data_IF_451211706231
#
_entry.id   IF_451211706231
#
_cell.length_a   1.000
_cell.length_b   1.000
_cell.length_c   1.000
_cell.angle_alpha   90.00
_cell.angle_beta   90.00
_cell.angle_gamma   90.00
#
_symmetry.space_group_name_H-M   'P 1'
#
loop_
_entity.id
_entity.type
_entity.pdbx_description
1 polymer ?
#
# COMPACT_ATOMS: atom_id res chain seq x y z
N UNK A 1 13.75 17.48 -23.61
CA UNK A 1 15.44 17.20 -23.41
C UNK A 1 15.55 17.16 -21.94
N UNK A 2 15.73 18.03 -21.14
CA UNK A 2 16.39 18.21 -19.88
C UNK A 2 15.62 17.14 -18.93
N UNK A 3 13.80 17.06 -18.98
CA UNK A 3 13.10 16.19 -18.25
C UNK A 3 13.53 14.71 -18.60
N UNK A 4 13.77 14.44 -19.78
CA UNK A 4 13.45 12.86 -20.41
C UNK A 4 14.83 12.28 -19.40
N UNK A 5 15.95 13.20 -19.87
CA UNK A 5 17.05 12.74 -19.30
C UNK A 5 17.09 12.57 -17.64
N UNK A 6 16.29 13.11 -16.52
CA UNK A 6 16.32 13.46 -15.17
C UNK A 6 15.18 12.44 -15.36
N UNK A 7 14.15 11.71 -15.84
CA UNK A 7 13.46 10.47 -15.73
C UNK A 7 14.71 9.20 -16.07
N UNK A 8 15.45 9.39 -17.03
CA UNK A 8 16.38 8.56 -16.64
C UNK A 8 17.16 7.98 -15.70
N UNK A 9 18.09 9.39 -15.76
CA UNK A 9 18.97 9.27 -14.57
C UNK A 9 18.10 8.78 -13.13
N UNK A 10 17.24 9.49 -12.71
CA UNK A 10 16.87 8.72 -11.43
C UNK A 10 15.98 7.08 -11.91
N UNK A 11 15.55 7.00 -12.61
CA UNK A 11 15.21 5.24 -12.76
C UNK A 11 16.12 4.44 -12.59
N UNK A 12 17.53 4.82 -13.27
CA UNK A 12 18.71 4.16 -13.17
C UNK A 12 19.20 4.33 -12.08
N UNK A 13 19.37 5.49 -11.39
CA UNK A 13 19.63 5.51 -9.75
C UNK A 13 18.89 4.25 -8.90
N UNK A 14 17.66 3.87 -8.85
CA UNK A 14 16.81 3.51 -8.36
C UNK A 14 16.81 1.38 -9.06
N UNK A 15 17.45 1.26 -10.13
CA UNK A 15 17.79 0.16 -10.86
C UNK A 15 19.17 -0.03 -10.10
N UNK A 16 20.17 0.79 -9.61
CA UNK A 16 21.25 0.04 -9.51
C UNK A 16 21.12 -0.23 -7.82
N UNK A 17 20.17 0.60 -7.27
CA UNK A 17 19.83 0.07 -5.84
C UNK A 17 19.42 -0.96 -5.55
N UNK A 18 18.11 -1.57 -7.02
CA UNK A 18 17.43 -2.80 -6.87
C UNK A 18 18.43 -3.74 -7.08
N UNK A 19 19.40 -3.74 -8.25
CA UNK A 19 20.86 -4.94 -8.07
C UNK A 19 21.63 -5.06 -6.57
N UNK A 20 21.85 -3.96 -6.39
CA UNK A 20 22.29 -4.29 -5.13
C UNK A 20 21.15 -4.64 -3.76
N UNK A 21 19.92 -4.50 -3.57
CA UNK A 21 19.19 -5.04 -2.83
C UNK A 21 19.15 -6.26 -3.26
N UNK A 22 18.73 -6.70 -4.65
CA UNK A 22 18.89 -8.31 -5.03
C UNK A 22 19.66 -9.10 -4.51
N UNK A 23 21.05 -8.91 -4.46
CA UNK A 23 21.88 -9.46 -3.95
C UNK A 23 22.45 -9.77 -2.88
N UNK A 24 21.59 -9.08 -2.16
CA UNK A 24 21.82 -8.89 -0.25
C UNK A 24 20.62 -9.58 -0.09
N UNK A 25 19.79 -9.47 -0.69
CA UNK A 25 18.81 -10.26 -0.59
C UNK A 25 18.40 -11.51 -0.53
N UNK A 26 19.27 -12.00 -1.64
CA UNK A 26 19.72 -13.44 -1.87
C UNK A 26 20.65 -14.38 -0.83
N UNK A 27 21.69 -12.68 -0.57
CA UNK A 27 22.49 -13.42 0.85
C UNK A 27 21.91 -13.95 1.99
N UNK A 28 20.89 -12.92 2.15
CA UNK A 28 20.16 -12.71 3.83
C UNK A 28 18.82 -12.65 3.42
N UNK A 29 18.06 -14.40 3.19
CA UNK A 29 17.02 -14.30 3.25
C UNK A 29 16.21 -13.80 3.75
N UNK A 30 16.03 -13.94 5.35
CA UNK A 30 15.51 -13.76 6.34
C UNK A 30 15.17 -12.21 6.11
N UNK A 31 15.80 -11.18 5.53
CA UNK A 31 15.63 -10.05 5.19
C UNK A 31 14.69 -9.79 3.77
N UNK A 32 15.38 -10.41 2.93
CA UNK A 32 14.66 -10.23 1.19
C UNK A 32 15.04 -8.83 0.71
N UNK A 33 14.78 -9.52 -0.71
CA UNK A 33 15.49 -7.68 -1.58
C UNK A 33 14.66 -6.72 -1.36
N UNK A 34 13.05 -6.81 -1.01
CA UNK A 34 12.25 -5.63 -1.14
C UNK A 34 12.90 -4.80 0.26
N UNK A 35 12.81 -5.25 1.07
CA UNK A 35 13.18 -4.89 2.38
C UNK A 35 14.60 -3.69 2.18
N UNK A 36 15.52 -5.25 2.09
CA UNK A 36 16.77 -4.33 1.18
C UNK A 36 16.50 -2.93 0.64
N UNK A 37 15.59 -2.80 -0.38
CA UNK A 37 15.73 -2.04 -1.41
C UNK A 37 14.84 -0.40 -0.59
N UNK A 38 14.46 -0.82 0.53
CA UNK A 38 13.32 0.14 1.29
C UNK A 38 14.93 0.79 1.93
N UNK A 39 15.69 0.29 2.50
CA UNK A 39 16.56 0.49 3.53
C UNK A 39 17.72 0.83 3.11
N UNK A 40 18.20 0.79 2.13
CA UNK A 40 19.10 1.36 1.29
C UNK A 40 18.80 2.24 0.37
N UNK A 41 17.48 3.15 -0.18
CA UNK A 41 16.94 3.77 -0.28
C UNK A 41 16.67 4.96 1.08
N UNK A 42 16.46 4.63 1.66
CA UNK A 42 16.24 5.84 3.23
C UNK A 42 17.78 5.75 3.78
N UNK A 43 18.91 5.00 3.88
CA UNK A 43 20.10 5.41 3.90
C UNK A 43 20.92 6.58 2.88
N UNK A 44 20.20 6.21 1.77
CA UNK A 44 20.64 7.22 0.52
C UNK A 44 20.06 8.32 0.46
N UNK A 45 18.23 8.43 1.27
CA UNK A 45 18.40 9.56 1.28
C UNK A 45 18.29 10.46 2.33
N UNK A 46 19.19 9.78 3.30
CA UNK A 46 19.71 10.64 4.78
C UNK A 46 21.20 11.19 4.54
N UNK A 47 21.91 10.14 3.64
CA UNK A 47 23.49 10.33 2.78
C UNK A 47 23.16 11.57 2.26
N UNK A 48 22.32 12.35 1.16
CA UNK A 48 22.14 12.96 0.39
C UNK A 48 20.90 14.09 1.07
N UNK A 49 21.26 14.41 2.48
CA UNK A 49 20.17 15.32 2.58
C UNK A 49 20.80 16.56 2.82
N UNK A 50 20.41 17.48 2.39
CA UNK A 50 21.20 18.75 1.97
C UNK A 50 21.97 18.93 0.67
N UNK A 51 22.00 18.00 -0.30
CA UNK A 51 22.17 17.79 -1.21
C UNK A 51 21.45 17.99 -2.31
N UNK A 52 21.53 18.38 -3.44
CA UNK A 52 20.59 18.83 -4.93
C UNK A 52 20.01 17.66 -5.43
N UNK A 53 19.14 16.86 -5.05
CA UNK A 53 18.63 16.13 -5.94
C UNK A 53 17.66 15.73 -6.41
N UNK A 54 17.34 17.15 -7.24
CA UNK A 54 16.16 17.83 -8.11
C UNK A 54 16.60 17.05 -9.15
N UNK A 55 17.75 16.75 -10.17
CA UNK A 55 17.81 15.64 -11.14
C UNK A 55 17.40 14.29 -10.63
N UNK A 56 16.80 13.82 -9.43
CA UNK A 56 16.93 12.19 -9.51
C UNK A 56 15.44 12.60 -9.30
N UNK A 57 14.76 13.49 -8.56
CA UNK A 57 13.21 13.49 -8.47
C UNK A 57 12.23 12.71 -9.63
N UNK A 58 12.45 13.22 -10.82
CA UNK A 58 11.47 13.00 -11.53
C UNK A 58 11.38 10.87 -12.05
N UNK A 59 12.80 10.85 -11.96
CA UNK A 59 12.38 9.09 -12.04
C UNK A 59 12.42 8.35 -10.98
N UNK A 60 12.87 8.75 -9.85
CA UNK A 60 12.40 7.85 -8.69
C UNK A 60 10.48 8.12 -8.23
N UNK A 61 10.04 9.28 -8.56
CA UNK A 61 8.83 9.38 -8.35
C UNK A 61 7.86 8.20 -9.67
N UNK A 62 8.69 8.29 -10.65
CA UNK A 62 7.93 7.65 -11.60
C UNK A 62 8.20 5.37 -11.32
N UNK A 63 9.32 5.75 -10.72
CA UNK A 63 9.83 4.56 -10.26
C UNK A 63 8.90 3.57 -9.31
N UNK A 64 8.56 4.65 -8.23
CA UNK A 64 8.01 4.38 -7.20
C UNK A 64 6.51 4.38 -7.28
N UNK A 65 6.14 4.92 -8.29
CA UNK A 65 4.86 5.15 -8.89
C UNK A 65 4.33 3.83 -9.76
N UNK A 66 4.82 4.19 -11.42
CA UNK A 66 4.24 3.38 -12.45
C UNK A 66 5.31 1.99 -12.71
N UNK A 67 6.46 2.25 -12.20
CA UNK A 67 6.96 0.69 -12.23
C UNK A 67 6.54 -0.19 -10.95
N UNK A 68 6.01 0.19 -9.91
CA UNK A 68 5.43 -0.60 -9.33
C UNK A 68 4.09 -1.07 -9.82
N UNK A 69 3.20 0.14 -10.04
CA UNK A 69 1.80 -0.50 -11.09
C UNK A 69 2.24 -1.56 -11.82
N UNK A 70 2.89 -1.28 -13.00
CA UNK A 70 3.25 -2.26 -13.90
C UNK A 70 3.79 -3.98 -13.39
N UNK A 71 4.50 -3.51 -12.03
CA UNK A 71 4.64 -4.89 -11.20
C UNK A 71 3.68 -5.33 -10.73
N UNK A 72 2.74 -5.06 -10.12
CA UNK A 72 1.39 -5.93 -9.70
C UNK A 72 0.58 -6.15 -11.57
N UNK A 73 0.94 -5.47 -12.02
CA UNK A 73 0.38 -5.58 -13.16
C UNK A 73 0.49 -7.18 -13.68
N UNK A 74 2.11 -7.40 -14.35
CA UNK A 74 2.34 -8.49 -14.52
C UNK A 74 2.17 -9.60 -13.67
N UNK A 75 2.44 -8.87 -12.29
CA UNK A 75 2.23 -10.49 -11.70
C UNK A 75 0.90 -10.80 -11.31
N UNK A 76 -0.51 -10.59 -11.81
CA UNK A 76 -1.77 -10.85 -12.45
C UNK A 76 -1.50 -11.89 -13.53
N UNK A 77 -0.41 -12.11 -14.55
CA UNK A 77 0.28 -13.16 -15.34
C UNK A 77 0.35 -14.37 -14.82
N UNK A 78 0.31 -14.60 -13.35
CA UNK A 78 0.93 -15.49 -12.45
C UNK A 78 -0.56 -16.16 -11.48
N UNK A 79 -1.22 -15.69 -11.66
CA UNK A 79 -2.17 -16.03 -11.00
C UNK A 79 -3.62 -16.51 -12.37
N UNK A 80 -4.63 -17.58 -11.88
CA UNK A 80 -5.97 -17.41 -12.50
C UNK A 80 -7.11 -17.15 -11.79
N UNK A 81 -8.40 -16.93 -12.60
CA UNK A 81 -9.27 -16.12 -12.65
C UNK A 81 -10.23 -16.96 -10.96
N UNK A 82 -10.36 -18.15 -11.04
CA UNK A 82 -10.71 -18.94 -9.97
C UNK A 82 -10.15 -18.85 -8.57
N UNK A 83 -8.17 -18.56 -7.77
CA UNK A 83 -7.64 -18.24 -7.33
C UNK A 83 -8.36 -17.03 -6.51
N UNK A 84 -8.34 -16.16 -7.95
CA UNK A 84 -8.61 -14.20 -7.11
C UNK A 84 -10.22 -14.74 -7.02
N UNK A 85 -11.11 -14.59 -6.92
CA UNK A 85 -12.46 -15.03 -6.58
C UNK A 85 -12.07 -15.48 -5.57
N UNK A 86 -11.73 -17.10 -5.27
CA UNK A 86 -11.48 -17.83 -4.29
C UNK A 86 -10.37 -16.52 -2.84
N UNK A 87 -9.24 -16.24 -3.02
CA UNK A 87 -8.85 -15.49 -2.04
C UNK A 87 -9.73 -13.87 -1.51
N UNK A 88 -10.30 -13.50 -2.84
CA UNK A 88 -11.33 -12.25 -2.60
C UNK A 88 -12.34 -12.82 -1.49
N UNK A 89 -13.13 -13.70 -2.00
CA UNK A 89 -14.48 -13.61 -1.30
C UNK A 89 -13.99 -14.52 0.57
N UNK A 90 -13.00 -15.50 0.79
CA UNK A 90 -12.35 -15.82 1.67
C UNK A 90 -12.08 -14.08 2.88
N UNK A 91 -11.53 -13.53 1.92
CA UNK A 91 -11.20 -12.34 2.44
C UNK A 91 -11.99 -11.40 3.51
N UNK A 92 -12.88 -11.31 2.90
CA UNK A 92 -14.12 -10.68 2.81
C UNK A 92 -14.50 -9.75 4.34
N UNK A 93 -14.70 -10.94 5.51
CA UNK A 93 -15.01 -10.99 6.47
C UNK A 93 -13.83 -10.13 7.29
N UNK A 94 -12.58 -10.45 6.75
CA UNK A 94 -11.29 -9.86 7.15
C UNK A 94 -11.27 -8.49 6.97
N UNK A 95 -11.39 -8.20 5.77
CA UNK A 95 -11.43 -6.91 4.89
C UNK A 95 -12.46 -5.93 5.33
N UNK A 96 -13.77 -6.52 5.93
CA UNK A 96 -14.79 -5.29 6.02
C UNK A 96 -14.85 -4.92 7.53
N UNK A 97 -14.30 -6.27 8.59
CA UNK A 97 -14.18 -6.08 10.19
C UNK A 97 -13.06 -4.80 10.27
N UNK A 98 -11.75 -5.38 9.62
CA UNK A 98 -10.56 -3.91 9.94
C UNK A 98 -10.77 -2.88 9.05
N UNK A 99 -11.68 -2.60 8.15
CA UNK A 99 -12.36 -1.33 7.39
C UNK A 99 -13.05 -0.76 8.71
N UNK A 100 -14.28 -1.75 9.16
CA UNK A 100 -15.21 -0.89 10.26
C UNK A 100 -14.33 -0.33 11.48
N UNK A 101 -13.08 -1.26 12.00
CA UNK A 101 -12.59 -0.88 12.86
C UNK A 101 -11.86 0.11 12.44
N UNK A 102 -10.94 0.30 10.97
CA UNK A 102 -10.68 1.45 11.44
C UNK A 102 -11.19 2.90 11.72
N UNK A 103 -12.06 2.93 10.62
CA UNK A 103 -13.37 4.49 10.81
C UNK A 103 -13.66 4.65 12.04
N UNK A 104 -14.17 4.06 12.68
CA UNK A 104 -14.21 3.51 14.18
C UNK A 104 -13.25 4.29 15.00
N UNK A 105 -11.94 3.34 15.22
CA UNK A 105 -10.87 4.10 16.02
C UNK A 105 -10.58 5.40 15.28
N UNK A 106 -10.48 6.16 14.17
CA UNK A 106 -10.02 7.15 13.87
C UNK A 106 -11.46 8.63 14.39
N UNK A 107 -12.36 7.60 14.24
CA UNK A 107 -13.82 8.56 14.92
C UNK A 107 -13.17 8.68 16.37
N UNK A 108 -13.15 7.71 17.01
CA UNK A 108 -12.97 7.34 18.60
C UNK A 108 -11.71 8.81 19.18
N UNK A 109 -10.76 8.06 18.39
CA UNK A 109 -9.73 8.69 18.83
C UNK A 109 -9.47 10.72 18.16
N UNK A 110 -10.06 10.86 16.99
CA UNK A 110 -10.28 12.04 16.89
C UNK A 110 -10.95 12.82 18.10
N UNK A 111 -11.76 11.89 18.21
CA UNK A 111 -12.59 13.25 19.75
C UNK A 111 -11.61 12.97 21.10
N UNK A 112 -10.89 12.26 21.18
CA UNK A 112 -10.00 11.65 22.44
C UNK A 112 -9.19 12.46 21.90
N UNK A 113 -8.39 12.76 21.19
CA UNK A 113 -6.54 13.07 20.79
C UNK A 113 -7.16 14.89 20.70
N UNK A 114 -8.41 15.47 20.05
CA UNK A 114 -8.88 16.73 19.67
C UNK A 114 -8.00 16.72 18.23
N UNK A 115 -7.65 16.12 17.18
CA UNK A 115 -7.63 15.84 15.64
C UNK A 115 -8.19 16.33 15.28
N UNK A 116 -7.88 17.51 14.06
CA UNK A 116 -8.72 18.07 13.25
C UNK A 116 -9.70 17.29 12.49
N UNK A 117 -11.10 17.03 12.60
CA UNK A 117 -11.50 16.12 11.93
C UNK A 117 -11.94 15.59 10.48
N UNK A 118 -11.06 16.63 9.62
CA UNK A 118 -10.53 15.94 8.35
C UNK A 118 -9.39 15.83 8.15
N UNK A 119 -8.55 15.95 9.32
CA UNK A 119 -7.28 14.60 9.19
C UNK A 119 -7.81 13.75 9.69
N UNK A 120 -8.06 13.26 10.70
CA UNK A 120 -8.65 12.30 11.44
C UNK A 120 -9.78 11.35 10.36
N UNK A 121 -10.28 11.36 9.64
CA UNK A 121 -11.25 11.12 7.85
C UNK A 121 -10.03 10.88 7.76
N UNK A 122 -9.13 11.49 6.60
CA UNK A 122 -8.29 10.87 5.65
C UNK A 122 -7.24 9.87 6.44
N UNK A 123 -6.71 10.04 7.33
CA UNK A 123 -6.04 8.91 8.37
C UNK A 123 -6.92 7.20 8.15
N UNK A 124 -7.94 7.62 8.78
CA UNK A 124 -9.11 6.96 9.17
C UNK A 124 -9.23 6.03 7.63
N UNK A 125 -9.89 6.36 6.53
CA UNK A 125 -10.17 6.28 5.51
C UNK A 125 -9.01 5.69 4.77
N UNK A 126 -7.55 6.24 5.15
CA UNK A 126 -6.33 6.26 4.72
C UNK A 126 -5.72 4.52 5.26
N UNK A 127 -5.95 4.46 6.93
CA UNK A 127 -5.49 3.26 6.95
C UNK A 127 -6.75 2.00 6.39
N UNK A 128 -7.98 2.31 6.36
CA UNK A 128 -8.80 1.38 6.22
C UNK A 128 -8.88 1.21 4.92
N UNK A 129 -8.19 1.62 3.76
CA UNK A 129 -8.14 0.99 2.34
C UNK A 129 -7.34 0.55 1.55
N UNK A 130 -6.48 1.83 0.88
CA UNK A 130 -5.07 2.09 0.47
C UNK A 130 -4.07 2.83 0.25
N UNK A 131 -4.33 3.30 1.89
CA UNK A 131 -3.52 4.73 1.60
C UNK A 131 -3.29 5.56 1.01
N UNK A 132 -2.49 6.08 0.81
CA UNK A 132 -2.69 7.56 -0.20
C UNK A 132 -3.66 7.50 -1.05
N UNK A 133 -3.73 6.71 -1.89
CA UNK A 133 -4.84 6.60 -3.19
C UNK A 133 -6.30 6.99 -2.31
N UNK A 134 -6.57 6.55 -1.45
CA UNK A 134 -7.77 6.29 -0.54
C UNK A 134 -8.15 8.14 0.03
N UNK A 135 -7.17 8.84 0.43
CA UNK A 135 -6.90 9.91 0.36
C UNK A 135 -6.78 10.67 -0.12
N UNK A 136 -6.25 10.66 -0.83
CA UNK A 136 -6.13 11.41 -2.59
C UNK A 136 -7.85 11.41 -2.98
N UNK A 137 -8.66 10.56 -3.01
CA UNK A 137 -9.55 10.18 -3.41
C UNK A 137 -10.73 10.99 -2.91
N UNK A 138 -10.81 11.07 -1.07
CA UNK A 138 -10.99 11.50 0.00
C UNK A 138 -11.15 12.52 0.24
N UNK A 139 -10.45 13.37 -0.28
CA UNK A 139 -9.96 14.85 0.44
C UNK A 139 -10.29 15.97 -0.56
N UNK A 140 -10.88 15.61 -1.83
CA UNK A 140 -11.42 16.71 -2.35
C UNK A 140 -12.98 16.29 -1.87
N UNK A 141 -13.61 15.34 -1.48
CA UNK A 141 -14.87 14.98 -1.38
C UNK A 141 -15.14 16.03 -0.10
N UNK A 142 -14.13 15.64 1.02
CA UNK A 142 -14.86 16.12 2.62
C UNK A 142 -13.81 17.58 2.38
N UNK A 143 -13.74 18.45 1.27
CA UNK A 143 -12.67 19.53 0.85
C UNK A 143 -11.79 19.51 2.04
N UNK A 144 -10.44 19.05 2.02
CA UNK A 144 -9.45 19.01 2.91
C UNK A 144 -8.73 19.91 2.57
N UNK A 145 -7.91 20.66 3.18
CA UNK A 145 -6.69 21.51 2.89
C UNK A 145 -5.36 20.62 2.56
N UNK A 146 -4.85 20.81 1.81
CA UNK A 146 -3.27 20.70 1.40
C UNK A 146 -2.13 20.16 2.11
N UNK A 147 -1.88 20.86 3.80
CA UNK A 147 -1.74 20.38 4.54
C UNK A 147 -2.22 19.27 5.05
N UNK A 148 -3.29 19.40 5.76
CA UNK A 148 -4.18 18.29 6.25
C UNK A 148 -4.09 16.85 5.45
N UNK A 149 -3.70 16.70 3.79
CA UNK A 149 -3.50 15.36 3.14
C UNK A 149 -2.28 14.77 3.40
N UNK A 150 -1.48 16.28 2.98
CA UNK A 150 0.13 16.08 3.53
C UNK A 150 0.55 15.10 5.17
N UNK A 151 -0.13 15.79 5.98
CA UNK A 151 0.01 15.03 7.47
C UNK A 151 -0.87 13.78 7.12
N UNK A 152 -1.72 13.89 6.79
CA UNK A 152 -2.07 12.37 6.19
C UNK A 152 -1.69 11.06 5.98
N UNK A 153 -1.15 11.67 5.06
CA UNK A 153 -0.24 11.03 3.86
C UNK A 153 0.66 10.63 4.77
N UNK A 154 1.68 11.70 5.28
CA UNK A 154 2.65 11.07 6.04
C UNK A 154 2.92 10.16 7.04
N UNK A 155 1.15 10.00 8.07
CA UNK A 155 1.60 9.30 9.06
C UNK A 155 0.91 8.03 8.51
N UNK A 156 -0.03 7.92 7.39
CA UNK A 156 0.03 6.48 6.79
C UNK A 156 1.16 5.81 6.68
N UNK A 157 2.12 6.57 5.65
CA UNK A 157 3.61 6.33 5.06
C UNK A 157 4.14 5.74 6.62
N UNK A 158 4.05 6.51 7.59
CA UNK A 158 5.32 6.06 8.30
C UNK A 158 4.90 4.76 8.71
N UNK A 159 3.21 4.27 9.30
CA UNK A 159 3.44 2.93 9.75
C UNK A 159 3.50 2.07 8.62
N UNK A 160 3.33 2.17 7.44
CA UNK A 160 3.21 1.09 5.60
C UNK A 160 4.93 1.04 5.81
N UNK A 161 5.67 1.73 5.96
CA UNK A 161 7.31 1.28 6.40
C UNK A 161 7.61 0.58 7.63
N UNK A 162 7.19 0.79 8.71
CA UNK A 162 7.17 0.39 10.01
C UNK A 162 6.33 -1.26 9.73
N UNK A 163 5.30 -1.31 8.93
CA UNK A 163 5.18 -3.06 9.03
C UNK A 163 5.50 -3.66 7.92
N UNK A 164 6.40 -2.68 6.58
CA UNK A 164 7.20 -3.75 5.61
C UNK A 164 8.35 -4.30 6.20
N UNK A 165 8.87 -3.23 7.46
CA UNK A 165 9.96 -3.84 7.89
C UNK A 165 9.53 -4.99 9.08
N UNK A 166 8.87 -4.98 10.16
CA UNK A 166 8.15 -5.96 11.24
C UNK A 166 7.51 -6.95 10.71
N UNK A 167 6.13 -6.73 10.02
CA UNK A 167 5.31 -7.90 9.69
C UNK A 167 6.05 -9.31 9.39
N UNK A 168 6.82 -9.61 8.57
CA UNK A 168 7.21 -10.40 8.11
C UNK A 168 7.82 -11.22 9.24
N UNK A 169 8.77 -10.58 10.09
CA UNK A 169 9.34 -11.14 11.50
C UNK A 169 8.22 -11.48 12.34
N UNK A 170 7.63 -10.97 12.63
CA UNK A 170 6.14 -10.65 13.71
C UNK A 170 5.40 -12.05 13.11
N UNK A 171 5.08 -11.94 11.60
CA UNK A 171 4.12 -12.94 11.70
C UNK A 171 4.67 -14.70 11.99
N UNK A 172 5.89 -14.36 11.40
CA UNK A 172 6.80 -15.96 11.26
C UNK A 172 6.75 -16.25 12.96
N UNK A 173 7.46 -15.20 14.12
CA UNK A 173 7.30 -15.18 15.63
C UNK A 173 5.65 -16.11 16.13
N UNK A 174 4.85 -15.58 15.48
CA UNK A 174 3.33 -15.75 15.84
C UNK A 174 3.22 -16.78 14.79
N UNK A 175 4.10 -17.75 14.14
CA UNK A 175 3.91 -19.11 13.39
C UNK A 175 2.61 -19.12 12.60
N UNK A 176 2.64 -17.89 12.05
CA UNK A 176 1.25 -18.12 10.80
C UNK A 176 1.78 -18.40 9.98
N UNK A 177 0.51 -19.41 9.26
CA UNK A 177 1.67 -20.23 7.67
C UNK A 177 1.05 -19.17 6.86
N UNK A 178 1.77 -19.44 5.10
CA UNK A 178 1.43 -18.43 4.24
C UNK A 178 0.23 -17.89 3.68
N UNK A 179 -0.27 -18.91 4.45
CA UNK A 179 -2.17 -18.40 3.29
C UNK A 179 -2.53 -17.13 4.70
N UNK A 180 -1.91 -17.58 6.14
CA UNK A 180 -2.34 -16.09 7.27
C UNK A 180 -1.84 -15.16 7.07
N UNK A 181 -0.36 -15.28 6.86
CA UNK A 181 0.45 -14.20 6.51
C UNK A 181 -0.05 -13.73 5.33
N UNK A 182 -0.46 -13.74 4.08
CA UNK A 182 -0.72 -13.45 3.19
C UNK A 182 -2.15 -12.32 3.18
N UNK A 183 -3.20 -13.03 4.34
CA UNK A 183 -4.70 -12.53 4.38
C UNK A 183 -4.16 -10.97 5.71
N UNK A 184 -2.97 -11.34 6.83
CA UNK A 184 -2.70 -10.39 7.34
C UNK A 184 -2.08 -8.72 6.76
N UNK A 185 -1.16 -10.02 5.85
CA UNK A 185 -0.45 -8.46 5.17
C UNK A 185 -0.88 -7.79 4.92
N UNK A 186 -2.35 -8.17 3.70
CA UNK A 186 -3.07 -7.79 2.83
C UNK A 186 -4.29 -6.63 3.18
N UNK A 187 -4.69 -7.16 4.84
CA UNK A 187 -5.85 -6.49 5.51
C UNK A 187 -5.29 -5.38 6.41
N UNK A 188 -3.82 -5.71 6.94
CA UNK A 188 -3.66 -4.48 8.10
C UNK A 188 -1.99 -3.28 7.76
N UNK A 189 -1.79 -4.32 6.73
CA UNK A 189 -1.05 -3.23 5.34
C UNK A 189 -1.45 -2.24 4.76
N UNK A 190 -1.88 -1.03 5.31
CA UNK A 190 -2.30 -0.32 4.20
C UNK A 190 -2.62 0.25 2.95
N UNK A 191 -0.91 0.52 2.52
CA UNK A 191 -0.68 0.89 1.32
C UNK A 191 -0.06 -0.51 0.36
N UNK A 192 -0.49 -0.72 -0.70
CA UNK A 192 -0.28 -1.55 -1.85
C UNK A 192 1.42 -1.80 -1.95
N UNK A 193 2.10 -1.15 -1.89
CA UNK A 193 3.56 -0.97 -2.11
C UNK A 193 4.19 -1.95 -0.88
N UNK A 194 3.25 -1.43 0.33
CA UNK A 194 4.11 -1.88 1.60
C UNK A 194 3.38 -3.45 2.02
N UNK A 195 2.42 -3.80 1.35
CA UNK A 195 1.96 -5.03 1.15
C UNK A 195 2.38 -5.74 0.44
N UNK A 196 3.39 -5.43 -0.82
CA UNK A 196 3.72 -6.35 -1.73
C UNK A 196 5.65 -6.79 -1.35
N UNK A 197 5.90 -5.49 -0.04
CA UNK A 197 6.90 -5.54 0.51
C UNK A 197 7.32 -6.60 1.30
N UNK A 198 6.54 -6.28 2.17
CA UNK A 198 6.22 -7.50 3.41
C UNK A 198 5.95 -8.53 2.91
N UNK A 199 4.66 -9.20 1.86
CA UNK A 199 4.56 -10.49 1.54
C UNK A 199 5.97 -11.11 0.63
N UNK A 200 6.68 -10.44 -0.13
CA UNK A 200 7.41 -10.84 -1.03
C UNK A 200 9.08 -10.86 0.21
N UNK A 201 8.77 -10.11 1.12
CA UNK A 201 9.86 -10.25 2.16
C UNK A 201 9.36 -11.46 2.60
N UNK A 202 8.12 -12.08 3.22
CA UNK A 202 7.91 -13.18 3.91
C UNK A 202 8.12 -14.50 2.56
N UNK A 203 7.90 -14.60 1.26
CA UNK A 203 8.30 -15.60 0.57
C UNK A 203 9.94 -15.29 0.32
N UNK A 204 10.80 -14.34 0.62
CA UNK A 204 12.11 -15.01 0.69
C UNK A 204 12.23 -15.60 1.94
N UNK A 205 11.79 -15.32 2.88
CA UNK A 205 11.84 -16.12 4.58
C UNK A 205 11.11 -17.34 4.15
N UNK A 206 10.53 -17.59 4.19
CA UNK A 206 10.03 -19.10 3.30
C UNK A 206 10.03 -19.65 2.54
N UNK A 207 11.03 -20.42 1.91
CA UNK A 207 11.13 -20.88 0.56
C UNK A 207 9.88 -21.90 -0.03
N UNK A 208 9.56 -21.29 -1.35
CA UNK A 208 8.10 -22.44 -1.96
C UNK A 208 6.86 -21.58 -1.88
N UNK A 209 6.69 -20.45 -0.56
CA UNK A 209 5.47 -19.78 -0.50
C UNK A 209 5.33 -18.77 -1.17
N UNK A 210 3.94 -18.62 -1.65
CA UNK A 210 3.11 -18.11 -2.82
C UNK A 210 2.36 -16.74 -2.58
N UNK A 211 2.94 -15.90 -0.86
CA UNK A 211 2.02 -15.27 0.14
C UNK A 211 2.08 -14.16 -0.68
N UNK A 212 3.32 -13.75 -1.60
CA UNK A 212 3.00 -12.31 -2.44
C UNK A 212 1.49 -12.44 -3.08
N UNK A 213 1.15 -13.38 -4.41
CA UNK A 213 -0.35 -13.49 -4.87
C UNK A 213 -1.30 -13.49 -4.30
N UNK A 214 -1.52 -14.10 -2.78
CA UNK A 214 -2.81 -14.01 -1.98
C UNK A 214 -2.41 -12.45 -1.05
N UNK A 215 -1.27 -12.16 -1.14
CA UNK A 215 -1.20 -10.85 -0.41
C UNK A 215 -1.81 -9.58 -0.97
N UNK A 216 -1.14 -9.74 -2.62
CA UNK A 216 -2.02 -8.79 -3.46
C UNK A 216 -3.44 -8.83 -4.29
N UNK A 217 -3.84 -9.87 -3.99
CA UNK A 217 -5.34 -10.49 -4.02
C UNK A 217 -6.35 -9.81 -3.24
N UNK A 218 -5.99 -10.28 -2.06
CA UNK A 218 -6.64 -9.39 -0.52
C UNK A 218 -6.51 -7.85 -0.71
N UNK A 219 -5.60 -7.25 -1.24
CA UNK A 219 -5.12 -5.68 -1.04
C UNK A 219 -6.20 -5.43 -1.85
N UNK A 220 -5.76 -5.98 -3.20
CA UNK A 220 -6.72 -5.00 -4.46
C UNK A 220 -8.46 -5.49 -4.15
N UNK A 221 -9.16 -6.33 -3.69
CA UNK A 221 -10.21 -6.51 -3.12
C UNK A 221 -10.56 -5.43 -2.52
N UNK A 222 -9.49 -5.03 -0.90
CA UNK A 222 -10.27 -4.11 -0.37
C UNK A 222 -9.81 -3.13 -0.53
N UNK A 223 -9.06 -2.61 -1.39
CA UNK A 223 -8.95 -1.36 -2.52
C UNK A 223 -10.26 -0.73 -3.15
N UNK A 224 -11.21 -2.00 -3.63
CA UNK A 224 -12.21 -1.79 -4.24
C UNK A 224 -13.36 -1.22 -3.45
N UNK A 225 -13.24 -0.88 -1.98
CA UNK A 225 -13.76 -0.50 -0.68
C UNK A 225 -13.96 0.86 -1.09
N UNK A 226 -12.83 1.69 -1.80
CA UNK A 226 -12.77 3.19 -1.91
C UNK A 226 -13.85 3.46 -2.82
N UNK A 227 -15.03 3.01 -3.19
CA UNK A 227 -16.11 3.15 -4.31
C UNK A 227 -16.93 3.62 -3.28
N UNK A 228 -17.56 2.39 -1.96
CA UNK A 228 -18.73 2.57 -1.54
C UNK A 228 -18.28 3.62 -0.51
N UNK A 229 -17.18 3.81 0.18
CA UNK A 229 -16.74 4.52 1.79
C UNK A 229 -16.83 6.15 0.81
N UNK A 230 -15.94 6.64 -0.20
CA UNK A 230 -16.17 7.92 -0.91
C UNK A 230 -17.48 8.45 -1.49
N UNK A 231 -18.55 7.32 -1.92
CA UNK A 231 -19.94 7.79 -2.55
C UNK A 231 -20.30 7.70 -0.57
N UNK A 232 -20.26 7.13 0.52
CA UNK A 232 -21.01 7.66 1.83
C UNK A 232 -20.30 8.62 2.38
N UNK A 233 -19.31 9.17 2.16
CA UNK A 233 -18.84 10.87 2.43
C UNK A 233 -19.02 11.32 1.74
N UNK A 234 -19.22 11.02 0.37
CA UNK A 234 -19.81 12.77 -0.77
C UNK A 234 -21.72 12.73 -0.39
N UNK A 235 -21.99 11.94 -0.13
CA UNK A 235 -23.42 11.46 0.53
C UNK A 235 -23.87 12.90 1.77
N UNK A 236 -22.99 12.44 2.31
CA UNK A 236 -22.77 12.24 3.97
C UNK A 236 -22.76 14.43 3.92
N UNK A 237 -21.80 14.80 3.15
CA UNK A 237 -20.83 15.91 3.05
C UNK A 237 -21.95 16.80 2.11
N UNK A 238 -22.33 16.01 1.38
CA UNK A 238 -24.12 16.81 0.78
C UNK A 238 -25.17 16.83 1.85
N UNK A 239 -24.95 16.27 2.34
CA UNK A 239 -26.59 16.36 3.51
C UNK A 239 -26.23 17.74 4.60
N UNK A 240 -24.55 17.53 4.51
CA UNK A 240 -24.44 18.46 5.91
C UNK A 240 -24.78 19.50 5.05
N UNK A 241 -24.01 20.35 4.02
CA UNK A 241 -24.25 21.43 3.05
C UNK A 241 -25.65 21.89 2.94
N UNK A 242 -26.23 21.06 2.22
CA UNK A 242 -27.92 20.95 2.55
C UNK A 242 -28.63 21.49 3.79
N UNK A 243 -27.67 20.99 4.96
CA UNK A 243 -28.24 21.74 6.24
C UNK A 243 -27.96 23.41 6.41
N UNK A 244 -26.51 23.51 5.57
CA UNK A 244 -26.00 24.68 6.38
C UNK A 244 -26.44 25.86 4.87
N UNK A 245 -27.24 25.45 4.04
CA UNK A 245 -27.64 26.50 2.84
C UNK A 245 -26.21 26.94 2.21
N UNK A 246 -25.23 25.98 2.30
CA UNK A 246 -24.20 25.84 1.28
C UNK A 246 -24.56 25.69 -0.04
N UNK A 247 -24.17 26.29 -1.28
CA UNK A 247 -23.96 25.69 -2.53
C UNK A 247 -23.26 24.57 -2.52
N UNK A 248 -23.81 23.21 -3.55
CA UNK A 248 -23.34 21.85 -3.18
C UNK A 248 -22.17 21.96 -4.35
N UNK A 249 -21.54 21.68 -4.66
CA UNK A 249 -20.10 21.90 -5.43
C UNK A 249 -19.21 20.72 -5.97
N UNK A 250 -19.81 19.96 -5.30
CA UNK A 250 -18.59 18.44 -5.38
C UNK A 250 -18.98 17.50 -6.28
N UNK A 251 -17.92 17.66 -7.52
CA UNK A 251 -17.73 17.02 -8.59
C UNK A 251 -17.41 15.42 -8.13
N UNK A 252 -17.81 14.26 -7.76
CA UNK A 252 -17.18 13.13 -7.40
C UNK A 252 -17.34 12.35 -8.78
N UNK A 253 -16.33 12.12 -9.42
CA UNK A 253 -15.81 11.13 -10.03
C UNK A 253 -15.61 10.00 -9.99
N UNK A 254 -16.21 8.91 -10.15
CA UNK A 254 -15.74 7.41 -9.98
C UNK A 254 -14.35 6.80 -10.55
N UNK A 255 -14.18 7.77 -11.82
CA UNK A 255 -13.29 7.55 -12.73
C UNK A 255 -11.93 7.84 -12.51
N UNK A 256 -12.17 9.20 -11.43
CA UNK A 256 -10.82 9.36 -10.79
C UNK A 256 -10.22 8.23 -9.12
N UNK A 257 -11.26 7.93 -8.89
CA UNK A 257 -11.31 6.83 -7.39
C UNK A 257 -10.83 5.99 -7.79
N UNK A 258 -10.81 5.02 -8.80
CA UNK A 258 -10.78 3.75 -9.50
C UNK A 258 -9.50 3.47 -10.13
N UNK A 259 -8.65 3.12 -9.21
CA UNK A 259 -7.05 2.39 -9.95
C UNK A 259 -6.51 1.69 -10.87
N UNK A 260 -6.69 2.25 -12.35
CA UNK A 260 -6.70 1.41 -13.54
C UNK A 260 -6.01 0.53 -13.72
N UNK A 261 -4.31 0.60 -12.91
CA UNK A 261 -3.59 -0.73 -12.78
C UNK A 261 -4.59 -2.21 -11.79
N UNK A 262 -5.11 -1.96 -10.91
CA UNK A 262 -6.40 -2.81 -10.92
C UNK A 262 -7.11 -4.08 -11.68
N UNK A 263 -8.03 -3.05 -12.86
CA UNK A 263 -8.44 -3.15 -13.66
C UNK A 263 -7.47 -3.83 -15.11
N UNK A 264 -6.21 -3.72 -14.85
CA UNK A 264 -5.12 -4.51 -15.89
C UNK A 264 -4.88 -5.61 -15.04
N UNK A 265 -4.50 -5.45 -13.68
CA UNK A 265 -4.09 -6.61 -12.88
C UNK A 265 -5.31 -7.87 -13.43
N UNK A 266 -6.73 -7.36 -13.53
CA UNK A 266 -7.81 -8.08 -13.50
C UNK A 266 -7.57 -9.41 -14.89
N UNK A 267 -7.52 -7.99 -15.61
CA UNK A 267 -7.06 -8.37 -17.44
C UNK A 267 -5.89 -9.29 -17.42
N UNK A 268 -5.17 -9.20 -16.56
CA UNK A 268 -3.48 -9.83 -16.87
C UNK A 268 -3.91 -11.18 -16.33
N UNK A 269 -5.07 -10.96 -15.62
CA UNK A 269 -5.59 -12.72 -15.09
C UNK A 269 -6.80 -13.82 -15.51
N UNK A 270 -7.53 -12.40 -16.49
CA UNK A 270 -8.01 -13.45 -16.80
C UNK A 270 -7.27 -13.76 -18.41
N UNK A 271 -6.84 -13.02 -18.95
CA UNK A 271 -5.99 -13.49 -20.20
C UNK A 271 -5.43 -14.85 -19.73
N UNK A 272 -4.29 -14.57 -18.77
CA UNK A 272 -3.79 -15.86 -18.06
C UNK A 272 -4.64 -17.45 -18.29
N UNK A 273 -6.05 -17.10 -17.49
CA UNK A 273 -7.11 -17.91 -17.18
C UNK A 273 -7.63 -18.62 -18.95
N UNK A 274 -8.22 -17.53 -19.80
CA UNK A 274 -8.69 -17.64 -20.72
C UNK A 274 -7.91 -18.46 -21.77
N UNK A 275 -6.74 -17.89 -21.91
CA UNK A 275 -5.56 -18.30 -22.97
C UNK A 275 -4.64 -19.96 -22.27
N UNK A 276 -5.07 -19.99 -21.19
CA UNK A 276 -4.41 -21.00 -20.88
C UNK A 276 -2.48 -21.07 -20.90
N UNK A 277 -2.37 -19.75 -20.59
CA UNK A 277 -0.83 -19.61 -21.15
C UNK A 277 0.53 -20.47 -20.24
N UNK A 278 1.49 -20.92 -20.96
CA UNK A 278 1.86 -21.98 -20.00
C UNK A 278 3.05 -21.18 -19.36
N UNK A 279 3.90 -21.96 -18.14
CA UNK A 279 4.48 -21.36 -17.38
C UNK A 279 5.81 -21.12 -17.91
N UNK A 280 6.28 -21.37 -19.34
CA UNK A 280 6.97 -20.78 -19.74
C UNK A 280 7.02 -19.19 -20.28
N UNK A 281 5.90 -18.66 -20.27
CA UNK A 281 5.59 -17.35 -20.47
C UNK A 281 5.32 -16.61 -18.98
N UNK A 282 4.42 -17.02 -18.46
CA UNK A 282 4.24 -16.48 -16.98
C UNK A 282 5.25 -16.43 -16.21
N UNK A 283 6.28 -17.45 -15.94
CA UNK A 283 7.10 -17.23 -14.71
C UNK A 283 8.11 -16.40 -15.27
N UNK A 284 8.71 -16.16 -16.12
CA UNK A 284 9.66 -14.81 -16.29
C UNK A 284 8.86 -13.67 -15.83
N UNK A 285 7.90 -13.36 -16.54
CA UNK A 285 6.67 -12.51 -16.27
C UNK A 285 6.30 -12.00 -14.59
N UNK A 286 6.62 -13.31 -14.05
CA UNK A 286 6.63 -13.21 -12.62
C UNK A 286 7.81 -12.89 -11.79
N UNK A 287 9.13 -13.28 -12.30
CA UNK A 287 10.41 -12.92 -11.91
C UNK A 287 10.84 -11.49 -12.11
N UNK A 288 10.35 -10.97 -13.34
CA UNK A 288 10.54 -10.03 -13.52
C UNK A 288 9.60 -8.73 -13.01
N UNK A 289 8.22 -8.90 -12.46
CA UNK A 289 7.58 -8.48 -11.11
C UNK A 289 8.05 -8.12 -10.01
N UNK A 290 8.55 -9.42 -9.61
CA UNK A 290 9.27 -9.77 -8.21
C UNK A 290 10.31 -8.13 -8.58
N UNK A 291 11.67 -8.38 -9.50
CA UNK A 291 12.48 -7.65 -9.50
C UNK A 291 11.95 -6.12 -9.86
N UNK A 292 11.20 -5.64 -10.47
CA UNK A 292 10.31 -4.42 -10.37
C UNK A 292 9.90 -3.75 -8.95
N UNK A 293 9.59 -5.02 -8.16
CA UNK A 293 9.09 -4.20 -6.86
C UNK A 293 10.27 -3.84 -6.11
N UNK A 294 11.30 -5.09 -5.86
CA UNK A 294 12.72 -4.24 -5.47
C UNK A 294 12.83 -3.09 -5.80
N UNK A 295 12.93 -2.73 -7.07
CA UNK A 295 13.53 -1.32 -7.80
C UNK A 295 12.35 -0.22 -7.14
N UNK A 296 11.03 -0.69 -7.21
CA UNK A 296 10.13 0.26 -6.71
C UNK A 296 10.33 0.56 -5.51
N UNK A 297 10.74 -0.49 -4.51
CA UNK A 297 10.62 -0.23 -3.16
C UNK A 297 11.84 0.75 -3.17
N UNK A 298 13.10 0.20 -3.43
CA UNK A 298 14.47 1.11 -3.77
C UNK A 298 13.76 2.96 -3.65
N UNK A 299 13.02 3.17 -4.95
CA UNK A 299 12.75 4.54 -4.90
C UNK A 299 11.87 4.96 -3.95
N UNK A 300 11.14 4.16 -3.17
CA UNK A 300 9.94 4.67 -2.03
C UNK A 300 10.98 4.95 -0.76
N UNK A 301 11.70 3.76 -0.75
CA UNK A 301 12.90 3.98 0.38
C UNK A 301 13.39 5.44 0.32
N UNK A 302 14.25 5.83 -0.56
CA UNK A 302 14.65 6.92 -1.28
C UNK A 302 13.75 8.33 -1.00
N UNK A 303 12.39 8.11 -1.42
CA UNK A 303 11.40 8.99 -1.66
C UNK A 303 10.98 9.56 -0.08
N UNK A 304 11.33 8.36 1.04
CA UNK A 304 10.83 8.59 2.57
C UNK A 304 11.56 9.68 3.25
N UNK A 305 10.90 10.58 3.78
CA UNK A 305 11.88 11.32 4.42
C UNK A 305 11.44 11.39 5.97
N UNK A 306 12.36 10.37 6.87
CA UNK A 306 11.91 9.73 8.16
C UNK A 306 11.96 11.48 9.08
N UNK A 307 12.51 12.29 8.73
CA UNK A 307 12.55 13.55 9.71
C UNK A 307 11.49 14.16 9.50
N UNK A 308 10.83 14.18 8.17
CA UNK A 308 9.55 14.97 8.04
C UNK A 308 8.27 14.13 8.25
N UNK A 309 8.61 12.84 8.40
CA UNK A 309 7.59 11.89 8.73
C UNK A 309 7.27 12.33 10.60
N UNK A 310 8.11 12.16 11.24
CA UNK A 310 8.44 12.09 12.54
C UNK A 310 7.69 13.61 13.33
N UNK A 311 7.86 14.55 12.19
CA UNK A 311 7.69 16.30 12.55
C UNK A 311 6.28 16.01 12.14
N UNK A 312 5.68 15.36 11.57
CA UNK A 312 4.11 15.36 11.39
C UNK A 312 3.06 16.01 12.72
N UNK A 313 3.55 15.71 13.53
CA UNK A 313 2.49 16.10 14.77
C UNK A 313 2.34 14.69 15.72
N UNK A 314 2.45 15.17 17.43
CA UNK A 314 2.26 13.95 17.91
C UNK A 314 0.80 13.09 18.24
N UNK A 315 -0.05 13.96 18.12
CA UNK A 315 -1.44 13.97 18.11
C UNK A 315 -1.75 13.09 16.67
N UNK A 316 -1.92 13.22 15.50
CA UNK A 316 -2.27 12.57 13.88
C UNK A 316 -1.36 11.43 14.08
N UNK A 317 -0.06 11.21 14.34
CA UNK A 317 1.16 9.98 14.74
C UNK A 317 0.12 9.44 15.37
N UNK A 318 -0.73 9.82 16.62
CA UNK A 318 -0.68 8.60 17.85
C UNK A 318 -2.54 7.88 17.39
N UNK A 319 -2.71 9.21 16.71
CA UNK A 319 -3.98 8.54 16.03
C UNK A 319 -3.93 7.71 14.67
N UNK A 320 -2.79 7.40 14.21
CA UNK A 320 -2.71 6.74 12.99
C UNK A 320 -2.02 4.94 13.55
N UNK A 321 -1.38 5.37 14.50
CA UNK A 321 -0.82 4.11 15.39
C UNK A 321 -1.98 3.27 15.84
N UNK A 322 -2.70 4.12 16.81
CA UNK A 322 -4.00 3.05 17.47
C UNK A 322 -5.03 2.58 16.12
N UNK A 323 -4.87 3.09 14.96
CA UNK A 323 -5.98 2.93 13.51
C UNK A 323 -5.00 1.90 13.26
N UNK A 324 -3.43 1.77 13.11
CA UNK A 324 -2.80 0.21 12.94
C UNK A 324 -2.48 -0.72 13.50
N UNK A 325 -2.67 -0.58 14.74
CA UNK A 325 -2.51 -1.50 15.81
C UNK A 325 -3.91 -1.92 16.15
N UNK A 326 -4.99 -1.53 15.57
CA UNK A 326 -6.61 -2.01 15.53
C UNK A 326 -6.64 -2.91 14.75
N UNK A 327 -6.44 -2.31 13.87
CA UNK A 327 -6.63 -3.28 12.58
C UNK A 327 -5.59 -4.47 12.53
N UNK A 328 -4.54 -4.54 13.06
CA UNK A 328 -3.44 -5.34 12.76
C UNK A 328 -3.97 -6.61 13.66
N UNK A 329 -4.56 -5.74 15.34
CA UNK A 329 -5.04 -7.13 15.93
C UNK A 329 -6.56 -7.56 15.77
N UNK A 330 -7.51 -6.59 14.70
CA UNK A 330 -8.71 -7.02 14.55
C UNK A 330 -8.40 -8.35 12.91
N UNK A 331 -7.38 -8.14 12.69
CA UNK A 331 -7.07 -8.90 11.54
C UNK A 331 -6.73 -10.31 12.11
N UNK A 332 -5.37 -10.12 12.87
CA UNK A 332 -5.22 -11.51 13.76
C UNK A 332 -5.96 -12.44 14.29
N UNK A 333 -6.71 -11.45 14.99
CA UNK A 333 -8.26 -12.01 15.88
C UNK A 333 -9.50 -12.96 14.96
N UNK A 334 -9.70 -12.16 13.98
CA UNK A 334 -10.71 -12.74 12.74
C UNK A 334 -9.85 -13.68 11.98
N UNK A 335 -8.54 -13.89 11.87
CA UNK A 335 -7.95 -14.65 11.05
C UNK A 335 -7.98 -16.45 12.08
N UNK A 336 -8.05 -16.10 13.32
CA UNK A 336 -7.84 -17.21 14.67
C UNK A 336 -9.41 -17.58 14.20
N UNK A 337 -10.45 -16.63 14.42
CA UNK A 337 -11.48 -17.24 14.41
C UNK A 337 -12.26 -18.14 13.51
N UNK A 338 -11.63 -17.55 12.12
CA UNK A 338 -12.04 -18.02 11.34
C UNK A 338 -11.28 -19.40 10.41
N UNK A 339 -10.31 -19.78 11.51
CA UNK A 339 -8.82 -20.79 11.21
C UNK A 339 -8.34 -20.92 10.64
N UNK A 340 -7.88 -19.47 9.83
CA UNK A 340 -6.86 -19.06 9.00
C UNK A 340 -5.41 -18.34 9.76
N UNK A 341 -4.69 -19.64 10.01
CA UNK A 341 -3.74 -19.03 11.16
C UNK A 341 -2.30 -19.28 10.51
#
# INVERSE_FOLDING_TARGET
MKSIENLGLGTLFCLAIAVLAWIFGKQVEVVGGPVFGILIGMLLALATSGKDTSSLAPGVKFTSKYVLQAAVVLLGFGLNLSQMAKVGVTSLPVIASTITTSLVVAYVMCRALKVPGRTATLIGVGSSICGGSAIAATAPVIKAEDEEVAQAISVIFLFNVIAALVFPTLGSALGLTNEGFGLFAGTAVNDTSSVTAAAAAWDGMHPGANTLDAATIVKLTRTLAIIPITLALAFWQMRQERRTGAEAASTFSLRRAFPTFVGLFVLASLATTLLALPAAVTAPLKDLSKFLIIMAMSAIGFNTNIVKLVRGGAKPIALGACCWMAIALVSLGMQHVIGIW
#
